data_IF_436633052665
#
_entry.id   IF_436633052665
#
_cell.length_a   1.000
_cell.length_b   1.000
_cell.length_c   1.000
_cell.angle_alpha   90.00
_cell.angle_beta   90.00
_cell.angle_gamma   90.00
#
_symmetry.space_group_name_H-M   'P 1'
#
loop_
_entity.id
_entity.type
_entity.pdbx_description
1 polymer ?
#
# COMPACT_ATOMS: atom_id res chain seq x y z
N UNK A 1 19.83 -1.19 5.32
CA UNK A 1 19.73 -0.40 3.92
C UNK A 1 18.42 -0.67 3.35
N UNK A 2 17.63 -0.53 2.87
CA UNK A 2 16.83 -0.49 2.06
C UNK A 2 15.28 -0.43 3.37
N UNK A 3 15.38 0.10 4.26
CA UNK A 3 13.93 -0.08 5.54
C UNK A 3 13.52 1.58 4.91
N UNK A 4 12.52 1.70 3.77
CA UNK A 4 11.85 2.56 3.23
C UNK A 4 11.21 1.96 2.03
N UNK A 5 10.37 2.29 1.71
CA UNK A 5 9.56 1.77 0.54
C UNK A 5 8.51 3.00 -0.04
N UNK A 6 8.56 3.07 -1.50
CA UNK A 6 7.55 4.02 -1.62
C UNK A 6 6.62 3.60 -2.77
N UNK A 7 5.37 3.62 -2.64
CA UNK A 7 3.92 3.05 -3.78
C UNK A 7 3.26 4.83 -4.38
N UNK A 8 4.11 4.97 -5.25
CA UNK A 8 3.48 6.58 -6.22
C UNK A 8 2.07 5.88 -6.59
N UNK A 9 1.31 7.31 -6.73
CA UNK A 9 0.09 6.70 -7.82
C UNK A 9 0.30 6.35 -8.84
N UNK A 10 1.59 6.00 -9.45
CA UNK A 10 1.60 5.85 -10.94
C UNK A 10 2.67 4.20 -10.04
N UNK A 11 2.01 2.70 -10.52
CA UNK A 11 2.43 1.65 -9.99
C UNK A 11 4.14 1.22 -10.20
N UNK A 12 4.42 1.85 -11.33
CA UNK A 12 6.20 1.65 -12.10
C UNK A 12 5.89 -0.08 -12.32
N UNK A 13 5.05 -0.45 -12.10
CA UNK A 13 5.04 -2.10 -12.75
C UNK A 13 5.67 -2.37 -14.06
N UNK A 14 6.87 -3.48 -13.67
CA UNK A 14 7.52 -3.66 -15.47
C UNK A 14 6.84 -5.11 -16.28
N UNK A 15 6.13 -4.04 -17.44
CA UNK A 15 5.18 -4.37 -18.00
C UNK A 15 5.92 -6.39 -18.65
N UNK A 16 7.16 -6.29 -18.46
CA UNK A 16 7.33 -7.51 -19.53
C UNK A 16 7.33 -8.66 -18.55
N UNK A 17 7.05 -8.84 -17.17
CA UNK A 17 7.41 -9.44 -16.28
C UNK A 17 5.35 -9.30 -15.34
N UNK A 18 5.48 -11.34 -15.12
CA UNK A 18 4.29 -11.42 -14.38
C UNK A 18 3.92 -10.71 -12.76
N UNK A 19 3.09 -10.74 -12.18
CA UNK A 19 2.77 -10.57 -10.97
C UNK A 19 4.20 -11.24 -10.04
N UNK A 20 4.60 -12.48 -10.22
CA UNK A 20 4.90 -12.75 -9.14
C UNK A 20 6.26 -12.38 -9.55
N UNK A 21 7.18 -12.27 -10.32
CA UNK A 21 8.22 -11.93 -11.00
C UNK A 21 8.46 -10.45 -10.71
N UNK A 22 7.45 -9.51 -10.72
CA UNK A 22 7.35 -8.25 -9.91
C UNK A 22 7.72 -8.36 -8.74
N UNK A 23 6.92 -8.87 -7.89
CA UNK A 23 6.83 -9.18 -6.27
C UNK A 23 8.53 -9.67 -5.76
N UNK A 24 8.80 -10.37 -6.78
CA UNK A 24 9.95 -11.55 -6.65
C UNK A 24 11.53 -10.83 -6.85
N UNK A 25 11.18 -9.38 -7.50
CA UNK A 25 12.19 -8.75 -7.70
C UNK A 25 12.49 -7.81 -6.29
N UNK A 26 11.29 -7.51 -5.74
CA UNK A 26 11.06 -6.75 -4.30
C UNK A 26 11.81 -7.65 -3.35
N UNK A 27 11.38 -8.72 -3.15
CA UNK A 27 11.87 -10.35 -2.25
C UNK A 27 13.27 -10.04 -2.37
N UNK A 28 13.96 -9.93 -3.94
CA UNK A 28 15.36 -10.19 -4.07
C UNK A 28 16.39 -9.53 -3.14
N UNK A 29 15.69 -8.32 -3.79
CA UNK A 29 16.49 -7.06 -2.74
C UNK A 29 17.01 -7.18 -1.38
N UNK A 30 16.01 -7.62 -0.43
CA UNK A 30 15.76 -7.93 0.29
C UNK A 30 16.38 -9.74 0.87
N UNK A 31 16.80 -10.14 0.14
CA UNK A 31 17.00 -11.58 -0.22
C UNK A 31 15.78 -12.25 0.59
N UNK A 32 14.89 -12.15 0.64
CA UNK A 32 13.59 -12.14 1.10
C UNK A 32 13.39 -13.84 -0.36
N UNK A 33 13.14 -15.51 0.68
CA UNK A 33 12.84 -16.11 0.06
C UNK A 33 11.06 -16.14 0.06
N UNK A 34 10.35 -15.83 1.03
CA UNK A 34 9.30 -16.44 1.31
C UNK A 34 8.40 -14.99 1.09
N UNK A 35 7.84 -14.87 -0.09
CA UNK A 35 7.41 -13.40 -0.72
C UNK A 35 5.57 -14.10 -1.10
N UNK A 36 6.01 -15.54 -1.41
CA UNK A 36 4.27 -16.30 -1.87
C UNK A 36 3.20 -15.52 -1.08
N UNK A 37 3.28 -15.12 0.59
CA UNK A 37 2.32 -15.00 1.81
C UNK A 37 2.19 -13.49 1.11
N UNK A 38 2.59 -12.41 1.08
CA UNK A 38 2.41 -11.21 0.67
C UNK A 38 1.47 -11.38 -0.39
N UNK A 39 1.48 -12.04 -2.01
CA UNK A 39 1.00 -12.06 -3.04
C UNK A 39 -0.51 -12.61 -2.46
N UNK A 40 -0.17 -13.63 -1.55
CA UNK A 40 -2.09 -14.50 -0.78
C UNK A 40 -2.86 -13.52 -0.41
N UNK A 41 -1.78 -12.60 0.73
CA UNK A 41 -2.68 -11.60 1.44
C UNK A 41 -3.31 -10.47 0.65
N UNK A 42 -2.68 -10.36 -0.65
CA UNK A 42 -3.41 -9.00 -1.24
C UNK A 42 -4.33 -9.62 -1.91
N UNK A 43 -5.00 -10.57 -2.26
CA UNK A 43 -6.05 -11.42 -3.04
C UNK A 43 -5.16 -11.36 -4.58
N UNK A 44 -3.94 -11.82 -4.88
CA UNK A 44 -3.72 -12.09 -6.08
C UNK A 44 -3.25 -13.34 -6.32
N UNK A 45 -3.31 -14.77 -5.47
CA UNK A 45 -3.14 -15.82 -5.74
C UNK A 45 -3.01 -16.51 -7.55
N UNK A 46 -3.91 -16.08 -7.95
CA UNK A 46 -4.82 -16.38 -9.05
C UNK A 46 -4.15 -15.81 -9.92
N UNK A 47 -3.15 -14.82 -10.13
CA UNK A 47 -2.96 -13.47 -11.08
C UNK A 47 -1.68 -13.54 -10.97
N UNK A 48 -0.51 -14.81 -10.56
CA UNK A 48 0.56 -15.02 -10.00
C UNK A 48 1.51 -14.71 -11.58
N UNK A 49 0.91 -15.52 -12.56
CA UNK A 49 1.27 -15.60 -13.89
C UNK A 49 0.88 -14.61 -14.97
N UNK A 50 -0.27 -13.49 -14.48
CA UNK A 50 -0.97 -12.58 -15.11
C UNK A 50 0.74 -11.92 -15.46
N UNK A 51 0.19 -10.88 -16.38
CA UNK A 51 0.76 -9.40 -16.81
C UNK A 51 0.59 -8.24 -16.30
N UNK A 52 0.91 -7.00 -15.83
CA UNK A 52 0.39 -5.59 -15.54
C UNK A 52 -1.11 -5.44 -16.95
N UNK A 53 -0.72 -5.41 -17.61
CA UNK A 53 -1.49 -5.25 -18.80
C UNK A 53 -2.86 -6.31 -18.49
N UNK A 54 -3.18 -7.29 -18.01
CA UNK A 54 -3.97 -8.20 -18.18
C UNK A 54 -4.72 -7.98 -16.66
N UNK A 55 -4.48 -6.78 -15.58
CA UNK A 55 -4.38 -6.69 -14.46
C UNK A 55 -5.66 -5.11 -14.43
N UNK A 56 -6.67 -4.79 -13.28
CA UNK A 56 -7.23 -3.77 -13.55
C UNK A 56 -6.02 -2.67 -12.68
N UNK A 57 -6.60 -1.51 -12.39
CA UNK A 57 -5.74 -0.86 -11.80
C UNK A 57 -5.69 -0.83 -10.35
N UNK A 58 -6.29 -1.47 -9.28
CA UNK A 58 -6.64 -2.03 -8.24
C UNK A 58 -5.71 -3.11 -7.83
N UNK A 59 -5.67 -4.15 -8.82
CA UNK A 59 -5.16 -5.05 -8.83
C UNK A 59 -3.56 -4.82 -9.38
N UNK A 60 -3.18 -3.99 -9.97
CA UNK A 60 -1.73 -3.60 -10.23
C UNK A 60 -1.02 -3.06 -9.14
N UNK A 61 -2.01 -2.05 -8.75
CA UNK A 61 -1.57 -1.51 -6.84
C UNK A 61 -1.16 -2.49 -6.08
N UNK A 62 -2.25 -3.54 -5.48
CA UNK A 62 -1.85 -4.36 -5.08
C UNK A 62 -0.44 -4.92 -5.30
N UNK A 63 -0.32 -5.03 -6.37
CA UNK A 63 0.92 -5.98 -7.15
C UNK A 63 2.23 -5.17 -6.41
N UNK A 64 1.87 -3.88 -6.87
CA UNK A 64 3.34 -2.62 -6.56
C UNK A 64 3.69 -2.92 -4.33
N UNK A 65 2.17 -2.90 -3.76
CA UNK A 65 2.21 -2.99 -2.86
C UNK A 65 2.59 -4.17 -2.14
N UNK A 66 2.70 -5.47 -2.44
CA UNK A 66 2.79 -6.94 -2.83
C UNK A 66 4.69 -7.21 -2.44
N UNK A 67 4.83 -6.54 -3.73
CA UNK A 67 6.48 -5.62 -4.06
C UNK A 67 7.05 -4.90 -3.16
N UNK A 68 6.63 -3.73 -2.87
CA UNK A 68 7.20 -3.35 -1.46
C UNK A 68 7.19 -3.97 -0.61
N UNK A 69 6.21 -4.63 0.43
CA UNK A 69 6.69 -5.27 1.53
C UNK A 69 7.15 -6.38 1.20
N UNK A 70 7.68 -7.05 -0.39
CA UNK A 70 8.37 -7.71 0.30
C UNK A 70 9.96 -7.39 0.12
N UNK A 71 9.97 -5.93 0.48
CA UNK A 71 11.29 -5.74 0.90
C UNK A 71 11.77 -5.51 2.09
N UNK A 72 10.43 -5.75 2.95
CA UNK A 72 10.42 -5.47 4.35
C UNK A 72 10.75 -4.71 5.16
N UNK A 73 9.71 -3.46 4.81
CA UNK A 73 10.17 -2.24 4.93
C UNK A 73 9.98 -1.75 6.27
N UNK A 74 10.96 -1.03 7.23
CA UNK A 74 10.27 -0.37 8.15
C UNK A 74 9.63 0.74 8.46
N UNK A 75 8.87 1.33 7.45
CA UNK A 75 8.28 2.22 6.74
C UNK A 75 8.04 2.29 5.28
N UNK A 76 6.71 2.25 5.27
CA UNK A 76 5.99 2.28 3.79
C UNK A 76 5.20 3.75 4.09
N UNK A 77 5.52 4.10 2.41
CA UNK A 77 5.22 5.66 2.15
C UNK A 77 4.03 5.40 0.93
N UNK A 78 2.52 5.97 1.20
CA UNK A 78 1.82 5.42 0.13
C UNK A 78 1.05 7.07 -0.45
N UNK A 79 1.36 7.12 -1.56
CA UNK A 79 1.15 8.64 -2.19
C UNK A 79 -0.30 8.05 -2.97
N UNK A 80 -1.45 8.75 -2.22
CA UNK A 80 -3.15 8.88 -2.97
C UNK A 80 -3.37 7.32 -3.28
N UNK A 81 -3.43 6.16 -2.24
CA UNK A 81 -3.67 5.01 -2.54
C UNK A 81 -4.78 4.96 -2.86
N UNK A 82 -6.06 5.90 -2.89
CA UNK A 82 -7.57 5.47 -3.28
C UNK A 82 -7.86 6.27 -4.29
N UNK A 83 -6.83 7.12 -4.57
CA UNK A 83 -7.35 8.36 -5.67
C UNK A 83 -8.22 8.12 -6.98
N UNK A 84 -7.58 7.32 -7.58
CA UNK A 84 -8.10 6.63 -8.78
C UNK A 84 -8.93 5.69 -8.69
N UNK A 85 -9.70 4.97 -7.70
CA UNK A 85 -9.97 3.87 -7.12
C UNK A 85 -11.45 4.09 -6.89
N UNK A 86 -12.52 2.89 -7.43
CA UNK A 86 -13.62 3.23 -6.65
C UNK A 86 -13.59 2.50 -5.07
N UNK A 87 -15.14 3.06 -4.51
CA UNK A 87 -14.94 2.72 -3.35
C UNK A 87 -14.54 1.41 -2.59
N UNK A 88 -15.20 0.42 -3.28
CA UNK A 88 -15.17 -0.88 -2.97
C UNK A 88 -13.63 -1.43 -3.19
N UNK A 89 -13.26 -0.94 -4.10
CA UNK A 89 -12.05 -1.92 -4.52
C UNK A 89 -10.83 -0.84 -3.33
N UNK A 90 -11.02 0.27 -3.19
CA UNK A 90 -10.52 1.82 -1.93
C UNK A 90 -10.69 0.86 -1.09
N UNK A 91 -11.56 0.90 -0.40
CA UNK A 91 -11.72 0.11 1.09
C UNK A 91 -10.82 -1.35 0.58
N UNK A 92 -11.15 -2.36 -0.14
CA UNK A 92 -10.08 -3.32 -0.04
C UNK A 92 -8.80 -3.22 0.08
N UNK A 93 -8.13 -2.74 -0.59
CA UNK A 93 -7.06 -2.02 -0.95
C UNK A 93 -6.20 -1.67 0.70
N UNK A 94 -7.33 -0.56 1.59
CA UNK A 94 -6.57 0.07 2.89
C UNK A 94 -6.89 -0.87 3.44
N UNK A 95 -7.93 -2.13 3.39
CA UNK A 95 -8.00 -3.31 4.18
C UNK A 95 -6.70 -4.12 4.69
N UNK A 96 -6.22 -4.51 3.40
CA UNK A 96 -4.91 -5.56 3.00
C UNK A 96 -4.19 -4.81 3.43
N UNK A 97 -3.71 -3.19 3.27
CA UNK A 97 -2.09 -2.28 4.06
C UNK A 97 -2.67 -2.61 5.56
N UNK A 98 -3.74 -2.09 6.28
CA UNK A 98 -4.03 -2.19 7.41
C UNK A 98 -4.04 -3.77 8.02
N UNK A 99 -4.21 -4.85 7.55
CA UNK A 99 -3.87 -6.21 8.34
C UNK A 99 -2.51 -6.62 7.95
N UNK A 100 -1.88 -6.02 6.40
CA UNK A 100 -0.29 -6.06 6.74
C UNK A 100 0.07 -5.37 7.60
N UNK A 101 0.05 -3.96 7.77
CA UNK A 101 0.81 -3.49 8.75
C UNK A 101 0.62 -4.01 10.44
N UNK A 102 -0.34 -4.96 10.74
CA UNK A 102 -0.16 -5.30 12.22
C UNK A 102 0.47 -6.54 11.82
N UNK A 103 0.29 -7.27 10.99
CA UNK A 103 1.28 -8.75 10.89
C UNK A 103 2.99 -8.33 11.08
N UNK A 104 3.19 -7.06 9.69
CA UNK A 104 4.46 -6.95 9.57
C UNK A 104 5.24 -6.00 10.26
N UNK A 105 4.35 -5.11 11.04
CA UNK A 105 5.22 -4.22 12.22
C UNK A 105 6.13 -3.09 11.27
N UNK A 106 5.50 -2.85 10.27
CA UNK A 106 5.83 -1.25 9.19
C UNK A 106 5.14 -0.09 10.16
N UNK A 107 6.00 1.48 10.11
CA UNK A 107 5.25 2.21 9.75
C UNK A 107 4.83 2.47 8.52
N UNK A 108 3.41 3.02 8.65
CA UNK A 108 2.85 3.43 7.21
C UNK A 108 2.67 5.12 7.55
N UNK A 109 3.08 5.53 6.45
CA UNK A 109 2.99 7.50 5.86
C UNK A 109 2.39 7.13 4.82
N UNK A 110 1.01 7.69 4.50
CA UNK A 110 0.13 8.06 3.97
C UNK A 110 0.04 9.32 3.53
N UNK A 111 -0.22 9.76 2.18
CA UNK A 111 -0.38 11.38 2.03
C UNK A 111 -1.98 11.20 0.97
N UNK A 112 -2.77 11.86 1.40
CA UNK A 112 -3.68 11.98 1.22
C UNK A 112 -4.96 13.29 1.20
N UNK A 113 -5.61 13.28 0.18
CA UNK A 113 -6.39 14.87 0.62
C UNK A 113 -7.92 14.39 1.11
N UNK A 114 -8.40 12.85 1.27
CA UNK A 114 -9.17 12.21 1.33
C UNK A 114 -9.40 12.20 3.32
N UNK A 115 -10.19 13.21 4.09
CA UNK A 115 -10.06 13.31 5.47
C UNK A 115 -11.34 12.36 5.87
N UNK A 116 -11.88 11.51 5.06
CA UNK A 116 -12.03 10.24 6.01
C UNK A 116 -11.01 9.53 6.28
N UNK A 117 -10.13 9.19 5.17
CA UNK A 117 -9.01 8.42 5.21
C UNK A 117 -8.19 8.44 6.25
N UNK A 118 -7.87 9.72 6.67
CA UNK A 118 -7.26 10.56 7.30
C UNK A 118 -7.61 10.22 9.23
N UNK A 119 -8.64 9.91 9.12
CA UNK A 119 -8.99 8.95 10.34
C UNK A 119 -8.69 7.51 10.97
N UNK A 120 -7.95 6.95 9.78
CA UNK A 120 -7.44 5.75 10.36
C UNK A 120 -5.99 5.66 10.67
N UNK A 121 -5.42 7.34 10.22
CA UNK A 121 -4.40 7.30 10.97
C UNK A 121 -3.99 7.62 12.41
N UNK A 122 -3.08 7.73 13.37
CA UNK A 122 -2.65 7.82 14.73
C UNK A 122 -2.52 9.40 14.77
N UNK A 123 -1.79 10.01 13.88
CA UNK A 123 -1.10 11.01 13.67
C UNK A 123 -1.89 11.45 12.49
N UNK A 124 -2.18 12.97 12.35
CA UNK A 124 -2.16 13.77 11.34
C UNK A 124 -1.53 14.83 11.05
N UNK A 125 -0.83 14.97 9.26
CA UNK A 125 -0.17 15.82 9.50
C UNK A 125 -1.05 17.24 8.53
N UNK A 126 -1.06 18.21 9.15
CA UNK A 126 -2.21 18.72 8.17
C UNK A 126 -1.09 20.03 7.30
N UNK A 127 -0.85 20.03 6.17
CA UNK A 127 0.11 20.31 5.12
C UNK A 127 -0.16 21.64 4.14
N UNK A 128 -0.21 22.68 4.06
CA UNK A 128 -0.88 23.83 3.47
C UNK A 128 0.25 24.86 2.49
N UNK A 129 0.37 24.83 1.58
CA UNK A 129 1.42 26.00 0.69
C UNK A 129 2.88 25.66 1.33
N UNK A 130 3.17 24.13 1.41
CA UNK A 130 4.67 23.88 2.23
C UNK A 130 4.70 24.25 3.25
N UNK A 131 4.02 24.30 4.37
CA UNK A 131 3.99 24.69 5.55
C UNK A 131 3.30 23.60 6.28
N UNK A 132 3.36 23.35 7.28
CA UNK A 132 2.86 23.00 8.41
C UNK A 132 2.12 23.49 9.14
N UNK A 133 0.74 23.13 9.22
CA UNK A 133 -0.83 24.36 9.79
C UNK A 133 -0.89 23.71 11.20
N UNK A 134 -1.13 22.10 10.67
CA UNK A 134 -1.70 21.47 12.47
C UNK A 134 -1.03 19.98 12.63
N UNK A 135 -0.80 19.70 13.44
CA UNK A 135 -0.74 18.30 14.04
C UNK A 135 -1.80 17.58 15.09
N UNK A 136 -2.27 16.82 14.37
CA UNK A 136 -3.58 16.42 15.36
C UNK A 136 -3.39 14.66 15.91
N UNK A 137 -3.12 14.50 17.02
CA UNK A 137 -2.87 13.16 17.34
C UNK A 137 -4.15 12.37 17.69
N UNK A 138 -4.42 11.20 17.17
CA UNK A 138 -5.60 10.53 17.23
C UNK A 138 -5.36 9.35 17.97
N UNK A 139 -6.42 9.38 19.43
CA UNK A 139 -5.45 8.22 20.49
C UNK A 139 -6.65 7.07 20.03
N UNK A 140 -7.51 7.24 19.65
CA UNK A 140 -8.54 5.85 18.77
C UNK A 140 -8.72 6.36 17.49
N UNK A 141 -7.95 5.58 16.85
CA UNK A 141 -8.49 5.46 15.11
C UNK A 141 -9.30 4.88 14.89
N UNK A 142 -10.57 5.05 13.60
CA UNK A 142 -11.36 4.15 13.20
C UNK A 142 -10.34 3.17 12.46
N UNK A 143 -11.43 2.30 12.19
CA UNK A 143 -11.36 0.80 11.33
C UNK A 143 -11.68 1.51 9.73
N UNK A 144 -11.42 0.69 8.96
CA UNK A 144 -11.08 0.92 7.46
C UNK A 144 -13.14 0.94 7.26
N UNK A 145 -13.53 -0.06 7.88
CA UNK A 145 -15.29 -0.12 8.01
C UNK A 145 -16.33 0.59 8.44
N UNK A 146 -15.54 1.31 9.24
CA UNK A 146 -15.69 2.96 10.23
C UNK A 146 -16.05 3.96 9.53
N UNK A 147 -14.93 4.38 8.34
CA UNK A 147 -14.97 5.24 8.03
C UNK A 147 -15.43 5.72 6.81
N UNK A 148 -16.43 7.11 6.33
CA UNK A 148 -17.01 7.57 5.19
C UNK A 148 -16.22 6.87 4.00
N UNK A 149 -16.73 7.66 3.03
CA UNK A 149 -15.47 7.42 1.68
C UNK A 149 -15.63 8.96 0.65
#
# INVERSE_FOLDING_TARGET
KDQVAFIFQQYYLLQELTVEQNVKLGAHLAKNLDYLPNIKAMGLKEKLHQYPSELSGGEQQRVAIARALAKKPKVLFLDEPTGALDEATGRQILSYIAQMKKELGFTLVMVTHNEHIAQLANTVVRVNSGQIQDIVLNEEPMSVEEIGW
#
